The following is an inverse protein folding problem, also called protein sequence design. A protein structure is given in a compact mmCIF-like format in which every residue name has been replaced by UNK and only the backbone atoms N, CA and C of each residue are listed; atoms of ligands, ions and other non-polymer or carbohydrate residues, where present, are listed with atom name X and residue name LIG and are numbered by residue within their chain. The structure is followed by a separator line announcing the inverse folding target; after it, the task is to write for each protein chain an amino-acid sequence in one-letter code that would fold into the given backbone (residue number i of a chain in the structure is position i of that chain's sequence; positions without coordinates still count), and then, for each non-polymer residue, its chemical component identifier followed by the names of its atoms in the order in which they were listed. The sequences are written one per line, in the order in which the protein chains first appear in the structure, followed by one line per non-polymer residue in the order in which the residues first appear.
data_IF_540104602927
#
_entry.id   IF_540104602927
#
_cell.length_a   1.000
_cell.length_b   1.000
_cell.length_c   1.000
_cell.angle_alpha   90.00
_cell.angle_beta   90.00
_cell.angle_gamma   90.00
#
_symmetry.space_group_name_H-M   'P 1'
#
loop_
_entity.id
_entity.type
_entity.pdbx_description
1 polymer ?
#
# COMPACT_ATOMS: atom_id res chain seq x y z
N UNK A 1 -28.93 -4.31 16.81
CA UNK A 1 -27.25 -3.64 16.74
C UNK A 1 -27.12 -2.86 16.66
N UNK A 2 -26.57 -1.99 17.78
CA UNK A 2 -25.60 -0.66 17.73
C UNK A 2 -24.37 -0.97 17.74
N UNK A 3 -23.71 -0.47 16.85
CA UNK A 3 -22.26 -0.08 16.72
C UNK A 3 -21.48 0.44 18.09
N UNK A 4 -20.81 0.36 19.11
CA UNK A 4 -20.46 1.26 19.89
C UNK A 4 -19.10 1.66 19.86
N UNK A 5 -18.43 0.75 19.04
CA UNK A 5 -16.87 1.08 18.68
C UNK A 5 -16.83 1.14 17.47
N UNK A 6 -15.83 1.95 16.69
CA UNK A 6 -14.69 1.99 15.60
C UNK A 6 -13.81 1.39 15.97
N UNK A 7 -12.82 0.80 15.43
CA UNK A 7 -11.19 0.12 15.45
C UNK A 7 -11.12 0.18 14.00
N UNK A 8 -10.04 1.10 13.71
CA UNK A 8 -9.59 1.15 12.50
C UNK A 8 -7.75 1.06 11.93
N UNK A 9 -7.63 0.00 11.09
CA UNK A 9 -6.14 -0.68 11.41
C UNK A 9 -5.36 -0.08 10.09
N UNK A 10 -4.52 0.37 10.13
CA UNK A 10 -3.15 0.35 9.39
C UNK A 10 -2.92 -0.98 8.81
N UNK A 11 -2.15 -1.35 7.59
CA UNK A 11 -1.76 -2.25 7.88
C UNK A 11 -0.20 -2.30 7.44
N UNK A 12 0.56 -1.99 6.75
CA UNK A 12 1.74 -2.08 6.84
C UNK A 12 2.65 -1.90 8.33
N UNK A 13 3.38 -2.85 9.04
CA UNK A 13 3.71 -3.04 10.29
C UNK A 13 2.67 -3.63 11.59
N UNK A 14 1.72 -2.98 10.77
CA UNK A 14 0.46 -3.48 11.57
C UNK A 14 -0.18 -4.13 11.82
N UNK A 15 -0.62 -4.89 10.90
CA UNK A 15 -1.63 -6.17 10.60
C UNK A 15 -0.36 -6.77 9.74
N UNK A 16 0.01 -6.77 8.79
CA UNK A 16 1.32 -7.54 8.20
C UNK A 16 2.73 -6.94 7.89
N UNK A 17 4.24 -7.74 7.42
CA UNK A 17 4.59 -7.18 7.10
C UNK A 17 4.67 -7.68 5.51
N UNK A 18 5.38 -7.19 4.74
CA UNK A 18 5.24 -6.94 3.59
C UNK A 18 6.21 -7.90 3.08
N UNK A 19 7.42 -7.34 3.27
CA UNK A 19 8.85 -7.37 2.90
C UNK A 19 9.86 -6.61 1.71
N UNK A 20 8.92 -5.55 1.81
CA UNK A 20 9.01 -4.70 0.02
C UNK A 20 8.26 -4.67 -0.88
N UNK A 21 7.36 -5.97 -0.42
CA UNK A 21 6.64 -6.05 -2.04
C UNK A 21 6.02 -4.81 -2.42
N UNK A 22 5.33 -3.96 -1.50
CA UNK A 22 4.62 -2.55 -1.76
C UNK A 22 5.83 -1.79 -2.44
N UNK A 23 6.91 -1.64 -1.95
CA UNK A 23 8.24 -0.92 -2.55
C UNK A 23 8.36 -0.99 -3.80
N UNK A 24 8.39 -2.22 -4.17
CA UNK A 24 9.06 -3.28 -5.23
C UNK A 24 8.09 -3.16 -6.80
N UNK A 25 6.89 -3.19 -6.73
CA UNK A 25 5.61 -2.72 -6.67
C UNK A 25 5.59 -1.79 -7.35
N UNK A 26 5.76 -0.52 -6.56
CA UNK A 26 5.62 0.76 -7.00
C UNK A 26 7.29 1.04 -7.78
N UNK A 27 8.57 0.87 -7.87
CA UNK A 27 8.83 0.68 -8.57
C UNK A 27 9.09 0.29 -9.85
N UNK A 28 8.73 -0.78 -9.76
CA UNK A 28 8.62 -1.10 -11.38
C UNK A 28 7.04 -0.62 -12.22
N UNK A 29 6.02 -0.40 -11.15
CA UNK A 29 5.11 0.49 -12.05
C UNK A 29 5.51 2.31 -12.45
N UNK A 30 6.22 3.02 -11.59
CA UNK A 30 6.41 4.06 -11.79
C UNK A 30 7.57 3.96 -13.36
N UNK A 31 8.37 2.95 -13.15
CA UNK A 31 9.70 2.88 -14.27
C UNK A 31 8.91 2.51 -15.30
N UNK A 32 8.19 1.71 -15.38
CA UNK A 32 6.89 1.63 -16.82
C UNK A 32 6.13 2.51 -17.17
N UNK A 33 5.41 3.41 -16.40
CA UNK A 33 4.84 4.91 -16.81
C UNK A 33 5.51 5.35 -16.92
N UNK A 34 6.06 6.21 -15.88
CA UNK A 34 6.81 7.37 -15.99
C UNK A 34 8.57 7.52 -16.82
N UNK A 35 8.95 6.33 -16.69
CA UNK A 35 10.38 5.84 -17.51
C UNK A 35 11.29 6.13 -16.19
N UNK A 36 10.71 6.38 -14.78
CA UNK A 36 11.60 6.81 -13.58
C UNK A 36 10.69 6.29 -12.89
N UNK A 37 11.17 5.98 -11.41
CA UNK A 37 10.71 5.66 -10.04
C UNK A 37 11.46 6.91 -8.84
N UNK A 38 11.80 7.84 -9.65
CA UNK A 38 13.29 8.66 -9.32
C UNK A 38 14.06 8.22 -7.73
N UNK A 39 14.14 8.50 -6.42
CA UNK A 39 15.19 8.29 -5.69
C UNK A 39 14.68 6.98 -4.58
N UNK A 40 13.40 6.01 -5.43
CA UNK A 40 13.30 5.11 -4.54
C UNK A 40 13.83 4.37 -3.59
N UNK A 41 14.74 4.17 -4.23
CA UNK A 41 15.96 3.42 -2.96
C UNK A 41 16.15 4.06 -1.79
N UNK A 42 16.46 5.60 -1.78
CA UNK A 42 16.69 6.13 -0.46
C UNK A 42 15.71 6.93 0.28
N UNK A 43 14.20 6.10 -0.51
CA UNK A 43 12.97 7.05 -0.01
C UNK A 43 12.62 6.09 1.49
N UNK A 44 12.07 7.17 2.32
CA UNK A 44 12.06 6.35 3.26
C UNK A 44 10.30 6.12 3.45
N UNK A 45 9.66 5.26 2.95
CA UNK A 45 7.99 5.27 3.29
C UNK A 45 7.34 5.20 4.17
N UNK A 46 7.62 5.10 5.26
CA UNK A 46 6.54 4.65 6.64
C UNK A 46 6.00 5.94 6.87
N UNK A 47 4.62 5.72 7.15
CA UNK A 47 3.11 6.36 7.26
C UNK A 47 2.92 7.09 6.66
N UNK A 48 3.48 7.13 5.03
CA UNK A 48 3.11 8.39 4.18
C UNK A 48 1.97 7.55 3.30
N UNK A 49 0.88 8.06 2.68
CA UNK A 49 0.09 7.85 1.21
C UNK A 49 0.39 7.14 0.59
N UNK A 50 0.33 6.44 -0.74
CA UNK A 50 0.80 6.38 -1.86
C UNK A 50 1.04 7.56 -2.57
N UNK A 51 -0.01 7.98 -2.98
CA UNK A 51 -0.13 9.73 -3.74
C UNK A 51 1.00 10.54 -3.01
N UNK A 52 1.22 10.69 -1.76
CA UNK A 52 2.34 11.30 -1.29
C UNK A 52 3.53 10.62 -1.94
N UNK A 53 3.77 9.23 -1.91
CA UNK A 53 4.86 9.41 -1.91
C UNK A 53 4.99 9.16 -3.22
N UNK A 54 4.75 8.82 -4.05
CA UNK A 54 4.80 8.68 -5.77
C UNK A 54 4.52 10.07 -6.22
N UNK A 55 3.80 11.11 -5.74
CA UNK A 55 4.15 12.34 -6.06
C UNK A 55 5.81 13.07 -5.99
N UNK A 56 6.28 12.73 -4.40
CA UNK A 56 7.40 13.25 -4.01
C UNK A 56 8.45 12.80 -4.53
N UNK A 57 8.15 11.36 -5.11
CA UNK A 57 9.67 10.58 -6.21
C UNK A 57 9.38 11.65 -7.49
N UNK A 58 8.43 11.40 -7.89
CA UNK A 58 8.65 12.28 -9.12
C UNK A 58 8.66 13.64 -9.32
N UNK A 59 8.30 14.48 -8.42
CA UNK A 59 8.74 15.49 -8.98
C UNK A 59 10.42 15.44 -8.10
N UNK A 60 10.89 15.08 -7.30
CA UNK A 60 12.12 14.79 -7.32
C UNK A 60 13.12 14.50 -8.55
N UNK A 61 12.60 13.48 -9.37
CA UNK A 61 12.49 13.37 -10.68
C UNK A 61 12.75 14.47 -11.89
N UNK A 62 11.81 15.63 -11.60
CA UNK A 62 11.65 16.55 -12.49
C UNK A 62 10.45 17.04 -13.15
N UNK A 63 9.70 15.62 -12.66
CA UNK A 63 8.04 15.98 -13.49
C UNK A 63 6.99 16.81 -13.08
N UNK A 64 6.37 17.04 -13.48
CA UNK A 64 5.59 18.21 -13.45
C UNK A 64 4.06 17.67 -12.86
N UNK A 65 3.50 18.42 -11.53
CA UNK A 65 2.23 17.75 -11.28
C UNK A 65 1.37 17.03 -12.06
N UNK A 66 1.40 18.06 -13.43
CA UNK A 66 -0.16 17.56 -14.06
C UNK A 66 0.30 16.55 -15.16
N UNK A 67 1.77 16.14 -15.11
CA UNK A 67 1.76 15.21 -15.75
C UNK A 67 1.75 13.63 -14.62
N UNK A 68 2.35 13.59 -13.17
CA UNK A 68 2.37 13.11 -12.95
C UNK A 68 0.97 12.24 -12.15
N UNK A 69 -0.12 13.15 -11.89
CA UNK A 69 -1.48 13.18 -11.82
C UNK A 69 -2.88 12.86 -13.18
N UNK A 70 -2.40 13.05 -14.66
CA UNK A 70 -2.71 12.83 -15.37
C UNK A 70 -2.68 11.29 -15.52
N UNK A 71 -1.72 10.54 -15.65
CA UNK A 71 -1.40 9.28 -15.32
C UNK A 71 -1.05 8.40 -14.85
N UNK A 72 -1.92 8.93 -13.17
CA UNK A 72 -1.59 8.00 -12.17
C UNK A 72 -2.78 7.07 -12.09
N UNK A 73 -3.80 7.03 -12.63
CA UNK A 73 -5.06 5.73 -12.90
C UNK A 73 -3.77 4.36 -13.70
N UNK A 74 -3.01 4.94 -14.48
CA UNK A 74 -2.33 4.21 -15.14
C UNK A 74 -1.26 3.26 -14.26
N UNK A 75 -0.81 4.31 -13.61
CA UNK A 75 0.34 3.75 -12.59
C UNK A 75 -0.33 2.91 -11.55
N UNK A 76 -1.23 3.44 -11.29
CA UNK A 76 -2.06 2.72 -10.03
C UNK A 76 -2.46 0.99 -10.63
N UNK A 77 -2.92 1.09 -11.61
CA UNK A 77 -3.46 -0.52 -12.66
C UNK A 77 -1.83 -1.47 -12.44
N UNK A 78 -1.04 -0.40 -12.85
CA UNK A 78 0.43 -1.14 -13.00
C UNK A 78 0.55 -2.24 -11.54
N UNK A 79 0.80 -1.04 -10.63
CA UNK A 79 1.19 -1.23 -9.27
C UNK A 79 0.29 -2.60 -8.91
N UNK A 80 -0.86 -2.38 -9.15
CA UNK A 80 -1.97 -3.51 -8.76
C UNK A 80 -1.37 -5.05 -9.28
N UNK A 81 -0.94 -4.94 -10.82
CA UNK A 81 -0.17 -5.65 -11.85
C UNK A 81 0.81 -6.86 -10.95
N UNK A 82 1.41 -5.57 -10.92
CA UNK A 82 2.92 -5.82 -10.13
C UNK A 82 2.98 -6.26 -8.94
N UNK A 83 1.93 -5.97 -8.32
CA UNK A 83 1.84 -6.52 -6.97
C UNK A 83 1.10 -8.01 -6.76
N UNK A 84 0.19 -8.10 -7.37
CA UNK A 84 -0.33 -9.34 -8.06
C UNK A 84 0.59 -10.57 -8.15
N UNK A 85 1.43 -9.91 -9.23
CA UNK A 85 2.72 -10.97 -9.67
C UNK A 85 3.53 -11.63 -8.88
N UNK A 86 4.01 -10.65 -7.90
CA UNK A 86 5.07 -10.83 -6.69
C UNK A 86 4.05 -11.48 -5.72
N UNK A 87 2.65 -11.26 -5.21
CA UNK A 87 2.63 -12.25 -4.23
C UNK A 87 2.23 -13.68 -4.86
N UNK A 88 1.69 -14.22 -6.45
CA UNK A 88 2.11 -15.32 -6.75
C UNK A 88 3.00 -16.16 -7.18
N UNK A 89 4.20 -15.46 -7.28
CA UNK A 89 5.26 -15.82 -7.56
C UNK A 89 5.98 -16.03 -5.93
N UNK A 90 5.75 -16.05 -4.74
CA UNK A 90 6.33 -15.92 -3.63
C UNK A 90 7.81 -14.89 -3.34
N UNK A 91 7.91 -14.01 -4.41
CA UNK A 91 9.44 -13.30 -4.16
C UNK A 91 9.16 -12.35 -3.07
N UNK A 92 8.32 -12.36 -2.34
CA UNK A 92 8.52 -11.73 -1.09
C UNK A 92 7.65 -12.68 -0.09
N UNK A 93 8.43 -12.66 1.25
CA UNK A 93 7.70 -13.09 2.51
C UNK A 93 6.74 -12.38 3.15
N UNK A 94 5.71 -12.13 2.81
CA UNK A 94 4.52 -11.50 3.47
C UNK A 94 4.02 -12.26 4.61
N UNK A 95 3.98 -11.53 6.04
CA UNK A 95 3.78 -11.94 7.05
C UNK A 95 3.11 -11.25 7.85
N UNK A 96 1.88 -11.90 8.96
CA UNK A 96 0.86 -11.55 9.56
C UNK A 96 2.41 -10.66 11.01
N UNK A 97 2.01 -9.75 10.91
CA UNK A 97 2.52 -9.18 12.58
C UNK A 97 2.14 -10.39 13.42
N UNK A 98 2.85 -10.47 14.45
CA UNK A 98 2.40 -10.92 15.72
C UNK A 98 0.75 -10.75 16.46
N UNK A 99 0.33 -11.72 16.81
CA UNK A 99 -1.05 -11.18 16.98
C UNK A 99 -2.11 -10.55 16.43
N UNK A 100 -1.43 -9.97 15.09
CA UNK A 100 -2.43 -9.22 14.58
C UNK A 100 -3.73 -10.28 14.24
N UNK A 101 -3.30 -11.62 13.90
CA UNK A 101 -4.86 -12.60 13.40
C UNK A 101 -5.43 -12.59 14.64
N UNK A 102 -4.90 -12.81 15.23
CA UNK A 102 -5.78 -13.01 16.53
C UNK A 102 -6.87 -12.18 17.21
N UNK A 103 -6.06 -10.55 17.26
CA UNK A 103 -6.60 -9.90 17.55
C UNK A 103 -8.15 -9.25 16.46
N UNK A 104 -7.85 -9.40 15.16
CA UNK A 104 -8.87 -9.31 14.41
C UNK A 104 -9.62 -10.26 14.26
N UNK A 105 -9.49 -11.26 14.73
CA UNK A 105 -10.53 -12.36 14.60
C UNK A 105 -11.31 -12.30 15.83
N UNK A 106 -11.00 -11.56 16.80
CA UNK A 106 -11.84 -11.63 18.44
C UNK A 106 -12.69 -10.20 18.32
N UNK A 107 -11.98 -9.10 17.72
CA UNK A 107 -12.86 -7.79 17.88
C UNK A 107 -13.85 -8.33 16.50
N UNK A 108 -13.15 -8.83 15.59
CA UNK A 108 -14.73 -9.14 14.79
C UNK A 108 -15.66 -10.03 15.02
N UNK A 109 -16.05 -11.10 16.06
CA UNK A 109 -16.58 -11.91 17.03
C UNK A 109 -17.82 -11.20 17.80
N UNK A 110 -17.78 -9.30 18.18
CA UNK A 110 -18.20 -8.59 18.76
C UNK A 110 -19.10 -8.01 17.62
N UNK A 111 -20.24 -7.98 17.82
CA UNK A 111 -21.65 -7.18 16.86
C UNK A 111 -21.08 -5.69 17.37
N UNK A 112 -20.96 -5.11 18.48
CA UNK A 112 -20.58 -3.74 18.61
C UNK A 112 -19.77 -2.81 18.45
N UNK A 113 -18.47 -4.03 17.71
CA UNK A 113 -17.16 -3.33 17.36
C UNK A 113 -17.76 -3.39 15.55
N UNK A 114 -17.20 -2.14 15.19
CA UNK A 114 -17.14 -2.28 13.65
C UNK A 114 -15.55 -1.76 13.23
N UNK A 115 -15.22 -2.85 12.18
CA UNK A 115 -13.99 -2.69 12.01
C UNK A 115 -14.00 -2.24 10.56
N UNK A 116 -12.54 -1.30 10.29
CA UNK A 116 -12.14 -0.86 9.52
C UNK A 116 -10.69 -0.54 8.91
N UNK A 117 -10.34 -0.42 7.27
CA UNK A 117 -8.63 -0.25 7.67
C UNK A 117 -8.51 1.56 7.06
N UNK A 118 -8.10 1.64 7.84
CA UNK A 118 -6.91 3.21 7.68
C UNK A 118 -5.95 3.11 7.14
N UNK A 119 -5.45 3.02 5.75
CA UNK A 119 -4.36 2.99 5.40
C UNK A 119 -3.78 4.12 4.14
N UNK A 120 -2.60 4.13 3.94
CA UNK A 120 -2.13 4.90 3.20
C UNK A 120 -2.06 4.14 1.87
N UNK A 121 -1.91 2.85 1.48
CA UNK A 121 -2.06 2.04 0.46
C UNK A 121 -3.31 2.47 -0.44
N UNK A 122 -3.31 2.57 -2.06
CA UNK A 122 -4.39 1.88 -2.87
C UNK A 122 -5.28 1.39 -2.49
N UNK A 123 -6.85 1.20 -2.44
CA UNK A 123 -7.62 0.37 -2.31
C UNK A 123 -7.20 -0.78 -3.35
N UNK A 124 -6.56 -0.51 -4.30
CA UNK A 124 -6.27 -1.50 -5.51
C UNK A 124 -5.38 -2.55 -4.96
N UNK A 125 -4.40 -2.01 -4.49
CA UNK A 125 -3.23 -3.24 -3.63
C UNK A 125 -3.49 -3.27 -2.49
N UNK A 126 -4.42 -2.54 -1.23
CA UNK A 126 -4.58 -3.06 -0.05
C UNK A 126 -5.32 -4.07 -0.22
N UNK A 127 -6.71 -4.30 -0.81
CA UNK A 127 -6.89 -5.56 -0.98
C UNK A 127 -6.24 -7.00 -1.07
N UNK A 128 -4.71 -6.94 -2.06
CA UNK A 128 -4.12 -7.92 -2.16
C UNK A 128 -3.57 -9.10 -1.13
#
# INVERSE_FOLDING_TARGET
MSVERLVLFDIDGTLLRADGAGRAAMKAALERVYGTAGPIGDYRFGGRTDRYTIRTLLEAAGLSARLIWSRLPEAIACMEAEMRQRLTEGRHNIRPCPGAKELVARLAAHDEVLLGLLTGNFPATAAL
#
